data_IF_877213761371
#
_entry.id   IF_877213761371
#
_cell.length_a   1.000
_cell.length_b   1.000
_cell.length_c   1.000
_cell.angle_alpha   90.00
_cell.angle_beta   90.00
_cell.angle_gamma   90.00
#
_symmetry.space_group_name_H-M   'P 1'
#
loop_
_entity.id
_entity.type
_entity.pdbx_description
1 polymer ?
#
# COMPACT_ATOMS: atom_id res chain seq x y z
N UNK A 1 -14.82 3.87 18.89
CA UNK A 1 -14.39 4.61 16.93
C UNK A 1 -13.16 4.23 17.22
N UNK A 2 -12.66 4.43 15.78
CA UNK A 2 -11.50 3.90 15.41
C UNK A 2 -11.08 5.06 14.21
N UNK A 3 -9.92 5.15 14.30
CA UNK A 3 -9.48 6.27 13.47
C UNK A 3 -8.22 5.17 12.61
N UNK A 4 -7.83 5.22 11.23
CA UNK A 4 -6.98 4.77 10.50
C UNK A 4 -5.80 5.60 10.07
N UNK A 5 -4.82 5.38 10.32
CA UNK A 5 -3.62 6.83 9.98
C UNK A 5 -2.39 5.79 8.98
N UNK A 6 -2.72 6.02 8.23
CA UNK A 6 -1.41 5.43 7.26
C UNK A 6 0.10 7.03 7.99
N UNK A 7 1.08 6.09 7.96
CA UNK A 7 2.53 6.58 8.29
C UNK A 7 3.82 6.01 7.32
N UNK A 8 3.70 7.25 6.54
CA UNK A 8 4.76 6.68 5.72
C UNK A 8 6.04 6.89 5.86
N UNK A 9 7.41 5.95 5.21
CA UNK A 9 8.63 5.25 5.80
C UNK A 9 9.25 7.32 5.76
N UNK A 10 10.49 7.01 6.59
CA UNK A 10 11.20 8.29 7.07
C UNK A 10 11.95 8.43 5.55
N UNK A 11 12.32 7.03 5.00
CA UNK A 11 13.40 6.96 3.72
C UNK A 11 13.10 6.24 2.70
N UNK A 12 14.31 5.68 2.04
CA UNK A 12 13.75 4.98 0.62
C UNK A 12 13.86 3.33 1.03
N UNK A 13 14.93 3.39 1.67
CA UNK A 13 15.15 1.75 2.02
C UNK A 13 16.18 2.07 3.51
N UNK A 14 15.04 2.69 4.48
CA UNK A 14 15.73 2.76 5.71
C UNK A 14 17.04 3.04 5.96
N UNK A 15 17.78 3.54 4.94
CA UNK A 15 19.35 4.22 5.19
C UNK A 15 19.64 5.25 6.19
N UNK A 16 18.76 5.84 7.09
CA UNK A 16 18.63 6.81 7.76
C UNK A 16 18.66 6.18 9.34
N UNK A 17 18.71 4.78 9.29
CA UNK A 17 18.61 4.19 10.31
C UNK A 17 17.18 3.47 10.57
N UNK A 18 17.20 2.05 11.19
CA UNK A 18 16.11 1.44 11.69
C UNK A 18 15.19 2.47 12.88
N UNK A 19 15.79 2.78 13.06
CA UNK A 19 15.12 3.82 14.69
C UNK A 19 14.78 5.08 14.11
N UNK A 20 14.65 5.28 12.82
CA UNK A 20 14.20 6.77 12.50
C UNK A 20 12.59 5.82 11.67
N UNK A 21 12.63 4.91 11.22
CA UNK A 21 11.29 4.01 11.08
C UNK A 21 10.55 3.42 11.96
N UNK A 22 10.95 4.02 13.14
CA UNK A 22 10.08 3.34 14.20
C UNK A 22 8.52 4.17 14.05
N UNK A 23 7.53 3.16 13.99
CA UNK A 23 6.13 3.37 13.58
C UNK A 23 5.69 3.96 12.78
N UNK A 24 6.85 3.62 11.81
CA UNK A 24 6.71 4.00 10.36
C UNK A 24 6.12 3.36 9.43
N UNK A 25 6.17 3.13 8.24
CA UNK A 25 5.82 2.43 6.89
C UNK A 25 4.53 1.36 7.48
N UNK A 26 3.51 2.16 8.00
CA UNK A 26 2.47 1.44 8.51
C UNK A 26 1.33 2.22 8.61
N UNK A 27 -0.05 0.93 9.10
CA UNK A 27 -0.88 1.70 9.20
C UNK A 27 -1.69 1.57 10.84
N UNK A 28 -1.82 2.92 11.57
CA UNK A 28 -2.59 2.61 12.64
C UNK A 28 -4.05 3.04 12.75
N UNK A 29 -4.57 1.89 14.06
CA UNK A 29 -5.68 1.93 14.27
C UNK A 29 -5.46 2.52 15.95
N UNK A 30 -6.35 3.69 15.89
CA UNK A 30 -6.64 4.47 17.27
C UNK A 30 -7.81 4.58 17.70
N UNK A 31 -8.04 4.29 18.90
CA UNK A 31 -9.30 3.84 19.22
C UNK A 31 -9.90 5.51 20.23
N UNK A 32 -10.35 6.39 19.28
CA UNK A 32 -11.09 7.47 19.70
C UNK A 32 -11.25 7.74 20.80
N UNK A 33 -12.20 7.20 21.72
CA UNK A 33 -12.72 6.87 23.05
C UNK A 33 -11.81 7.17 24.16
N UNK A 34 -10.88 6.26 23.81
CA UNK A 34 -9.62 5.59 25.00
C UNK A 34 -8.40 6.47 24.65
N UNK A 35 -7.71 6.85 23.49
CA UNK A 35 -6.32 7.40 23.14
C UNK A 35 -5.56 5.88 22.72
N UNK A 36 -6.33 4.98 23.08
CA UNK A 36 -5.59 3.57 22.97
C UNK A 36 -5.01 3.61 21.49
N UNK A 37 -3.70 2.72 21.16
CA UNK A 37 -2.90 2.86 19.55
C UNK A 37 -2.71 1.44 19.30
N UNK A 38 -2.57 0.71 18.16
CA UNK A 38 -2.31 -0.38 17.73
C UNK A 38 -1.65 -0.12 16.46
N UNK A 39 -0.66 -0.51 16.09
CA UNK A 39 -0.18 -1.13 14.70
C UNK A 39 -0.78 -2.03 13.97
N UNK A 40 -2.14 -1.74 13.31
CA UNK A 40 -2.55 -2.28 12.53
C UNK A 40 -1.81 -3.35 11.46
N UNK A 41 -1.16 -2.27 10.32
CA UNK A 41 -0.28 -3.32 9.63
C UNK A 41 0.80 -2.89 9.78
N UNK A 42 2.12 -3.49 9.05
CA UNK A 42 3.36 -2.75 8.88
C UNK A 42 4.30 -3.23 7.44
N UNK A 43 5.06 -2.80 7.11
CA UNK A 43 6.19 -2.98 6.29
C UNK A 43 5.55 -2.39 5.09
N UNK A 44 4.75 -1.46 4.79
CA UNK A 44 3.91 -0.78 3.90
C UNK A 44 4.87 0.83 3.57
N UNK A 45 6.08 0.96 2.39
CA UNK A 45 6.43 1.87 2.54
C UNK A 45 6.19 2.85 2.84
N UNK A 46 5.08 3.55 1.96
CA UNK A 46 4.25 4.94 1.82
C UNK A 46 2.20 4.22 1.32
N UNK A 47 1.80 4.19 2.67
CA UNK A 47 0.80 3.42 2.51
C UNK A 47 -0.14 5.57 2.41
N UNK A 48 -1.07 5.22 1.41
CA UNK A 48 -1.38 6.32 1.38
C UNK A 48 -3.23 6.50 1.31
N UNK A 49 -3.56 5.84 -0.10
CA UNK A 49 -5.13 5.75 0.19
C UNK A 49 -5.88 4.68 1.31
N UNK A 50 -6.72 5.00 1.42
CA UNK A 50 -7.45 3.66 2.43
C UNK A 50 -8.91 3.39 2.60
N UNK A 51 -9.74 2.62 2.34
CA UNK A 51 -11.25 2.54 1.93
C UNK A 51 -11.90 1.10 2.28
N UNK A 52 -12.76 1.27 3.07
CA UNK A 52 -13.52 -0.19 3.29
C UNK A 52 -14.20 -0.58 2.15
N UNK A 53 -13.77 -2.20 1.82
CA UNK A 53 -14.89 -2.46 0.51
C UNK A 53 -15.75 -2.87 1.52
N UNK A 54 -16.68 -1.97 0.81
CA UNK A 54 -18.22 -2.13 1.13
C UNK A 54 -19.11 -3.69 0.63
N UNK A 55 -18.47 -4.85 0.05
CA UNK A 55 -18.69 -6.08 0.13
C UNK A 55 -18.29 -6.91 0.59
N UNK A 56 -16.67 -6.59 1.50
CA UNK A 56 -16.11 -7.68 2.41
C UNK A 56 -15.93 -7.42 3.47
N UNK A 57 -15.91 -5.98 3.57
CA UNK A 57 -15.75 -5.16 4.81
C UNK A 57 -14.19 -5.20 5.34
N UNK A 58 -13.34 -5.45 4.67
CA UNK A 58 -11.96 -5.22 4.53
C UNK A 58 -11.52 -4.07 4.18
N UNK A 59 -10.11 -3.79 4.52
CA UNK A 59 -9.63 -2.61 5.00
C UNK A 59 -8.63 -2.55 3.56
N UNK A 60 -8.99 -1.86 2.38
CA UNK A 60 -7.88 -1.82 1.28
C UNK A 60 -6.54 -0.29 1.67
N UNK A 61 -5.81 -0.67 0.96
CA UNK A 61 -4.48 0.32 0.80
C UNK A 61 -3.98 0.94 -0.39
N UNK A 62 -3.70 1.98 -1.18
CA UNK A 62 -2.95 2.23 -1.67
C UNK A 62 -1.58 2.02 -1.39
N UNK A 63 -0.21 2.14 -1.67
CA UNK A 63 1.03 1.70 -1.16
C UNK A 63 2.18 2.10 -2.34
N UNK A 64 3.29 3.53 -2.49
CA UNK A 64 3.85 3.56 -2.96
C UNK A 64 5.17 2.55 -2.38
N UNK A 65 5.91 2.21 -3.45
CA UNK A 65 7.20 1.28 -3.23
C UNK A 65 8.20 2.37 -3.04
N UNK A 66 9.71 1.97 -3.17
CA UNK A 66 10.56 2.17 -3.66
C UNK A 66 11.31 2.21 -4.16
N UNK A 67 11.83 3.67 -4.40
CA UNK A 67 12.48 4.03 -5.60
C UNK A 67 14.34 3.08 -5.74
N UNK A 68 14.86 3.67 -7.13
CA UNK A 68 15.65 3.15 -7.43
C UNK A 68 16.64 1.94 -7.63
N UNK A 69 15.45 0.93 -8.29
CA UNK A 69 15.88 -0.07 -8.61
C UNK A 69 15.31 0.36 -10.41
N UNK A 70 16.12 0.78 -10.97
CA UNK A 70 15.26 1.57 -12.53
C UNK A 70 13.99 1.59 -12.90
N UNK A 71 13.67 1.78 -14.06
CA UNK A 71 12.52 2.28 -14.28
C UNK A 71 11.24 1.41 -14.35
N UNK A 72 11.69 0.24 -14.16
CA UNK A 72 10.49 -0.29 -14.23
C UNK A 72 10.14 -1.30 -12.87
N UNK A 73 10.61 -0.99 -12.15
CA UNK A 73 10.96 -2.23 -10.62
C UNK A 73 10.55 -0.52 -9.36
N UNK A 74 10.36 -0.90 -8.37
CA UNK A 74 9.29 -1.70 -7.96
C UNK A 74 7.56 -1.32 -8.35
N UNK A 75 6.83 -2.18 -8.26
CA UNK A 75 5.75 -2.03 -8.63
C UNK A 75 4.94 -1.10 -7.18
N UNK A 76 3.94 0.49 -7.25
CA UNK A 76 3.45 0.32 -6.20
C UNK A 76 2.15 -0.20 -6.61
N UNK A 77 1.18 -0.49 -5.62
CA UNK A 77 0.63 -1.89 -5.32
C UNK A 77 -1.05 -1.56 -4.33
N UNK A 78 -2.16 -2.35 -4.95
CA UNK A 78 -3.25 -1.61 -3.92
C UNK A 78 -3.73 -3.13 -3.36
N UNK A 79 -3.85 -3.69 -2.29
CA UNK A 79 -3.75 -4.43 -1.83
C UNK A 79 -5.26 -4.57 -0.51
N UNK A 80 -5.67 -5.67 -0.04
CA UNK A 80 -6.41 -5.32 1.08
C UNK A 80 -5.24 -5.53 2.75
N UNK A 81 -5.75 -5.21 3.85
CA UNK A 81 -4.80 -4.75 4.23
C UNK A 81 -5.46 -5.48 6.01
N UNK A 82 -5.69 -7.11 5.92
CA UNK A 82 -5.64 -7.76 7.29
C UNK A 82 -5.34 -7.35 8.29
N UNK A 83 -5.44 -7.40 9.85
CA UNK A 83 -4.85 -6.47 11.22
C UNK A 83 -3.51 -7.18 11.23
N UNK A 84 -2.62 -7.29 11.73
CA UNK A 84 -1.36 -8.04 11.98
C UNK A 84 -0.66 -7.90 10.48
N UNK A 85 -1.25 -7.68 9.64
CA UNK A 85 -0.50 -7.75 8.40
C UNK A 85 0.95 -7.35 8.27
N UNK A 86 2.00 -7.79 7.68
CA UNK A 86 3.14 -7.44 7.52
C UNK A 86 3.88 -7.89 5.87
N UNK A 87 3.87 -6.52 4.80
CA UNK A 87 4.53 -6.50 3.51
C UNK A 87 5.51 -6.64 3.43
N UNK A 88 6.92 -6.44 4.58
CA UNK A 88 8.35 -6.47 4.09
C UNK A 88 9.09 -5.46 4.04
N UNK A 89 8.86 -3.94 3.45
CA UNK A 89 9.43 -3.24 3.65
C UNK A 89 10.39 -3.09 5.52
N UNK A 90 11.48 -2.98 4.81
CA UNK A 90 12.70 -2.00 4.21
C UNK A 90 13.38 -3.59 3.27
N UNK A 91 13.49 -5.33 3.71
CA UNK A 91 13.97 -5.94 3.25
C UNK A 91 13.07 -6.63 2.23
N UNK A 92 12.04 -6.40 2.00
CA UNK A 92 10.78 -7.43 1.38
C UNK A 92 10.53 -6.64 0.52
N UNK A 93 10.40 -6.92 -1.24
CA UNK A 93 9.33 -5.88 -2.01
C UNK A 93 8.89 -6.64 -2.81
N UNK A 94 7.59 -6.78 -3.67
CA UNK A 94 6.82 -7.11 -4.49
C UNK A 94 6.91 -8.48 -4.46
N UNK A 95 6.29 -9.68 -4.19
CA UNK A 95 5.82 -11.09 -3.60
C UNK A 95 7.34 -12.02 -3.40
N UNK A 96 7.69 -11.49 -2.38
CA UNK A 96 9.10 -11.87 -1.29
C UNK A 96 9.70 -11.85 -2.27
N UNK A 97 10.42 -10.90 -3.21
CA UNK A 97 11.99 -10.31 -3.74
C UNK A 97 12.63 -9.81 -2.44
N UNK A 98 13.70 -10.06 -2.32
CA UNK A 98 14.51 -9.49 -1.37
C UNK A 98 15.20 -8.23 -1.39
N UNK A 99 15.20 -7.39 -0.79
CA UNK A 99 16.22 -6.22 -1.17
C UNK A 99 17.25 -6.21 -0.59
N UNK A 100 18.69 -6.75 -1.45
CA UNK A 100 19.87 -6.82 -1.06
C UNK A 100 20.55 -5.42 -0.91
N UNK A 101 20.10 -4.11 -1.38
CA UNK A 101 20.34 -3.03 -1.17
C UNK A 101 20.58 -2.53 0.64
N UNK A 102 19.36 -2.80 0.91
CA UNK A 102 19.10 -2.85 2.56
C UNK A 102 20.41 -3.04 3.56
N UNK A 103 20.91 -1.77 4.17
CA UNK A 103 22.04 -2.93 4.85
C UNK A 103 22.37 -3.18 6.59
N UNK A 104 20.88 -3.22 6.58
CA UNK A 104 20.25 -4.11 8.37
C UNK A 104 19.98 -5.32 7.78
N UNK A 105 20.63 -6.01 8.86
CA UNK A 105 20.42 -7.42 8.77
C UNK A 105 19.08 -7.96 9.04
N UNK A 106 18.73 -8.92 7.57
CA UNK A 106 17.61 -9.15 8.00
C UNK A 106 17.15 -9.91 8.60
N UNK A 107 16.06 -10.25 9.10
CA UNK A 107 15.26 -11.16 9.81
C UNK A 107 15.06 -12.35 8.66
N UNK A 108 15.60 -13.47 8.42
CA UNK A 108 15.23 -14.61 7.75
C UNK A 108 13.50 -15.14 7.57
N UNK A 109 13.03 -14.81 8.93
CA UNK A 109 11.65 -15.33 9.24
C UNK A 109 10.38 -14.47 8.25
N UNK A 110 11.00 -13.20 7.88
CA UNK A 110 9.97 -11.90 7.42
C UNK A 110 9.73 -12.53 5.97
N UNK A 111 10.30 -13.78 5.18
CA UNK A 111 9.84 -13.86 4.04
C UNK A 111 8.51 -14.83 4.58
N UNK A 112 8.29 -15.29 5.45
CA UNK A 112 7.27 -16.34 5.94
C UNK A 112 6.33 -15.68 5.64
N UNK A 113 6.36 -14.31 6.99
CA UNK A 113 5.10 -13.97 7.56
C UNK A 113 4.93 -12.92 6.65
N UNK A 114 5.56 -12.52 5.62
CA UNK A 114 5.74 -11.37 4.08
C UNK A 114 4.07 -11.70 3.51
N UNK A 115 3.32 -10.56 3.63
CA UNK A 115 2.32 -10.91 2.58
C UNK A 115 2.79 -10.71 0.88
N UNK A 116 1.94 -11.03 0.10
CA UNK A 116 2.07 -10.74 -1.14
C UNK A 116 0.94 -9.40 -1.20
N UNK A 117 1.14 -8.63 -2.06
CA UNK A 117 0.61 -7.56 -2.77
C UNK A 117 -0.62 -8.26 -3.41
N UNK A 118 -1.85 -7.68 -3.86
CA UNK A 118 -3.12 -8.43 -4.31
C UNK A 118 -2.47 -7.64 -5.87
N UNK A 119 -2.63 -6.59 -5.94
CA UNK A 119 -2.72 -5.70 -7.62
C UNK A 119 -1.45 -5.24 -7.68
N UNK A 120 -0.27 -4.82 -8.60
CA UNK A 120 0.56 -4.01 -9.19
C UNK A 120 0.11 -2.90 -9.79
N UNK A 121 -0.25 -2.22 -9.51
CA UNK A 121 -0.42 -0.49 -10.01
C UNK A 121 0.87 -0.12 -10.85
N UNK A 122 1.88 -0.76 -11.51
CA UNK A 122 2.92 -0.63 -12.17
C UNK A 122 3.92 0.33 -11.67
N UNK A 123 5.34 0.66 -11.56
CA UNK A 123 6.08 0.92 -11.15
C UNK A 123 6.53 2.51 -11.66
N UNK A 124 6.59 2.95 -10.40
CA UNK A 124 6.87 4.90 -10.03
C UNK A 124 5.43 5.20 -10.93
N UNK A 125 4.21 4.89 -10.41
CA UNK A 125 2.78 5.53 -10.52
C UNK A 125 2.31 6.33 -9.78
N UNK A 126 3.07 6.50 -8.34
CA UNK A 126 2.95 7.23 -7.02
C UNK A 126 1.38 7.11 -7.12
N UNK A 127 0.79 6.22 -6.77
CA UNK A 127 -0.71 6.01 -6.34
C UNK A 127 -0.75 6.35 -5.38
N UNK A 128 -2.02 7.45 -5.00
CA UNK A 128 -2.46 8.09 -3.76
C UNK A 128 -4.16 7.93 -3.52
N UNK A 129 -4.73 8.82 -3.68
CA UNK A 129 -6.46 8.41 -2.68
C UNK A 129 -7.00 7.31 -3.64
N UNK A 130 -7.83 6.84 -2.86
CA UNK A 130 -8.71 5.62 -3.47
C UNK A 130 -9.90 5.94 -2.91
N UNK A 131 -10.90 5.10 -3.66
CA UNK A 131 -12.63 5.39 -2.78
C UNK A 131 -13.33 3.71 -3.66
N UNK A 132 -13.76 2.79 -2.97
CA UNK A 132 -14.94 1.98 -3.08
C UNK A 132 -15.74 2.73 -3.87
N UNK A 133 -16.80 2.14 -4.66
CA UNK A 133 -17.98 2.51 -5.36
C UNK A 133 -18.65 1.76 -4.08
N UNK A 134 -20.00 2.61 -3.58
CA UNK A 134 -20.45 2.42 -2.53
C UNK A 134 -21.99 1.77 -2.76
N UNK A 135 -22.00 1.73 -4.48
CA UNK A 135 -23.72 1.44 -4.76
C UNK A 135 -24.26 3.14 -5.38
N UNK A 136 -25.10 2.69 -6.25
CA UNK A 136 -25.91 4.09 -6.65
C UNK A 136 -24.94 5.44 -7.47
N UNK A 137 -23.62 4.87 -7.73
CA UNK A 137 -22.62 5.64 -8.76
C UNK A 137 -23.61 6.44 -9.79
N UNK A 138 -23.60 7.28 -10.20
CA UNK A 138 -23.78 8.08 -11.81
C UNK A 138 -23.05 7.70 -13.03
N UNK A 139 -22.13 7.18 -12.73
CA UNK A 139 -20.57 6.61 -13.75
C UNK A 139 -21.11 5.96 -14.50
N UNK A 140 -22.49 4.99 -14.15
CA UNK A 140 -23.15 3.93 -15.38
C UNK A 140 -22.58 2.81 -15.04
N UNK A 141 -22.99 1.31 -15.17
CA UNK A 141 -22.79 -0.10 -15.10
C UNK A 141 -21.39 -0.36 -14.70
N UNK A 142 -20.65 -0.20 -15.53
CA UNK A 142 -19.13 -0.33 -16.25
C UNK A 142 -18.35 -0.31 -14.92
N UNK A 143 -18.64 0.68 -13.97
CA UNK A 143 -18.11 1.35 -12.41
C UNK A 143 -18.34 0.69 -11.11
N UNK A 144 -19.68 -0.31 -11.34
CA UNK A 144 -20.50 -0.72 -10.30
C UNK A 144 -19.25 -1.95 -10.05
N UNK A 145 -18.96 -2.05 -8.37
CA UNK A 145 -18.41 -2.52 -7.73
C UNK A 145 -17.13 -3.12 -8.30
N UNK A 146 -16.27 -1.36 -7.55
CA UNK A 146 -14.83 -1.92 -7.68
C UNK A 146 -14.46 -0.19 -7.08
N UNK A 147 -13.37 -0.38 -7.48
CA UNK A 147 -12.67 0.77 -6.68
C UNK A 147 -11.57 1.91 -8.02
N UNK A 148 -11.82 3.37 -7.10
CA UNK A 148 -11.44 4.01 -8.20
C UNK A 148 -9.71 4.55 -7.32
N UNK A 149 -8.64 4.50 -8.13
CA UNK A 149 -7.28 4.79 -7.83
C UNK A 149 -6.61 5.89 -8.74
N UNK A 150 -6.44 6.95 -7.92
CA UNK A 150 -5.90 8.25 -8.78
C UNK A 150 -4.14 7.95 -8.62
N UNK A 151 -3.56 8.09 -9.67
CA UNK A 151 -2.00 7.59 -9.66
C UNK A 151 -1.69 9.20 -10.31
N UNK A 152 -0.63 9.76 -9.31
CA UNK A 152 -0.07 11.18 -9.42
C UNK A 152 0.71 11.02 -10.18
N UNK A 153 1.37 10.07 -10.73
CA UNK A 153 2.60 9.73 -12.09
C UNK A 153 3.69 9.74 -11.62
N UNK A 154 4.49 9.73 -12.41
CA UNK A 154 5.96 9.52 -12.38
C UNK A 154 7.08 10.29 -12.50
N UNK A 155 7.81 10.76 -12.04
CA UNK A 155 9.07 11.70 -12.00
C UNK A 155 10.46 10.90 -12.45
N UNK A 156 10.85 9.74 -12.23
CA UNK A 156 11.89 9.26 -12.42
C UNK A 156 11.88 8.03 -13.94
N UNK A 157 10.38 8.13 -14.58
CA UNK A 157 10.14 6.98 -15.84
C UNK A 157 10.14 7.76 -17.16
N UNK A 158 10.66 6.63 -18.50
CA UNK A 158 10.50 7.36 -19.61
C UNK A 158 10.31 6.09 -20.34
N UNK A 159 8.74 6.35 -20.84
CA UNK A 159 8.08 7.17 -21.39
C UNK A 159 7.33 7.44 -19.43
N UNK A 160 6.69 8.67 -19.15
CA UNK A 160 6.15 8.97 -17.78
C UNK A 160 4.99 7.66 -18.06
N UNK A 161 4.53 7.53 -16.78
CA UNK A 161 2.96 6.49 -16.47
C UNK A 161 2.45 7.20 -15.54
N UNK A 162 1.14 6.91 -15.47
CA UNK A 162 0.37 7.40 -14.25
C UNK A 162 -0.41 8.46 -14.53
N UNK A 163 -0.75 9.87 -14.00
CA UNK A 163 -1.16 11.15 -14.22
C UNK A 163 -2.53 10.39 -14.83
N UNK A 164 -3.40 9.80 -14.43
CA UNK A 164 -4.51 9.42 -14.35
C UNK A 164 -5.33 8.57 -12.93
N UNK A 165 -6.56 8.39 -12.85
CA UNK A 165 -7.46 7.75 -12.40
C UNK A 165 -7.76 6.60 -12.98
N UNK A 166 -7.33 5.25 -12.44
CA UNK A 166 -7.77 4.10 -12.95
C UNK A 166 -9.21 2.98 -12.01
N UNK A 167 -9.99 2.73 -12.57
CA UNK A 167 -10.87 1.30 -12.06
C UNK A 167 -10.26 0.45 -11.94
N UNK A 168 -10.36 -0.39 -10.55
CA UNK A 168 -10.37 -1.95 -10.28
C UNK A 168 -11.64 -2.54 -10.51
N UNK A 169 -12.08 -3.01 -11.71
CA UNK A 169 -13.18 -3.76 -10.74
C UNK A 169 -12.98 -5.01 -9.91
N UNK A 170 -14.04 -5.07 -9.05
CA UNK A 170 -13.78 -6.48 -8.69
C UNK A 170 -15.19 -7.56 -8.88
N UNK A 171 -15.23 -9.20 -8.14
CA UNK A 171 -15.88 -9.83 -9.01
C UNK A 171 -16.96 -10.09 -7.82
N UNK A 172 -18.27 -10.80 -7.79
CA UNK A 172 -19.13 -10.86 -7.22
C UNK A 172 -19.05 -10.84 -5.38
N UNK A 173 -17.55 -11.97 -5.18
CA UNK A 173 -17.43 -11.87 -4.05
C UNK A 173 -16.11 -11.07 -3.75
N UNK A 174 -16.25 -9.99 -4.38
CA UNK A 174 -15.24 -9.30 -3.43
C UNK A 174 -13.62 -9.28 -3.92
N UNK A 175 -13.21 -10.09 -5.21
CA UNK A 175 -11.53 -10.38 -5.35
C UNK A 175 -11.42 -9.19 -6.71
#
# INVERSE_FOLDING_TARGET
KHLYVAVGSASNIAENGMEEEAGRASIWEIDTDTGKRRQFAAGMRNPNGMDWNPSSGELWATVQERDMLGPDLVPDYFTNVPVGAQYGWPWVYWKNTFDDRVQWPMQTYMIEYTRKPEYAMGAHTAVLGMVFDKGGSRLGKQFDNGAFIARHGSWNRRPAVGYDVVFIPFDANGN
#
